data_IF_625197683646
#
_entry.id   IF_625197683646
#
_cell.length_a   1.000
_cell.length_b   1.000
_cell.length_c   1.000
_cell.angle_alpha   90.00
_cell.angle_beta   90.00
_cell.angle_gamma   90.00
#
_symmetry.space_group_name_H-M   'P 1'
#
loop_
_entity.id
_entity.type
_entity.pdbx_description
1 polymer ?
#
# COMPACT_ATOMS: atom_id res chain seq x y z
N UNK A 1 -13.08 10.46 1.50
CA UNK A 1 -12.38 9.86 0.23
C UNK A 1 -11.63 8.54 0.81
N UNK A 2 -11.63 7.78 0.05
CA UNK A 2 -10.73 6.33 -0.02
C UNK A 2 -9.35 6.72 -0.32
N UNK A 3 -8.32 6.54 0.22
CA UNK A 3 -6.91 6.07 -0.78
C UNK A 3 -6.33 4.82 -0.03
N UNK A 4 -5.87 4.49 -1.61
CA UNK A 4 -5.15 2.94 -1.26
C UNK A 4 -3.47 3.55 -1.78
N UNK A 5 -3.15 2.98 -0.71
CA UNK A 5 -1.54 3.50 -1.06
C UNK A 5 -0.70 2.87 -2.28
N UNK A 6 -0.22 2.92 -2.55
CA UNK A 6 0.35 1.86 -3.55
C UNK A 6 2.10 1.51 -3.81
N UNK A 7 3.02 2.94 -3.66
CA UNK A 7 3.84 2.88 -3.25
C UNK A 7 4.64 4.51 -2.96
N UNK A 8 5.56 4.77 -2.26
CA UNK A 8 6.09 6.19 -2.20
C UNK A 8 5.88 7.20 -2.98
N UNK A 9 5.90 6.73 -4.40
CA UNK A 9 5.48 7.56 -5.10
C UNK A 9 4.04 7.68 -6.02
N UNK A 10 3.23 6.43 -5.90
CA UNK A 10 1.71 6.61 -6.21
C UNK A 10 1.14 6.09 -5.50
N UNK A 11 -0.67 6.28 -5.36
CA UNK A 11 -1.57 5.87 -4.34
C UNK A 11 -2.52 6.09 -5.35
N UNK A 12 -4.02 5.40 -5.12
CA UNK A 12 -4.77 5.67 -5.71
C UNK A 12 -5.85 6.10 -4.51
N UNK A 13 -6.76 7.76 -5.14
CA UNK A 13 -7.36 8.12 -4.29
C UNK A 13 -8.89 8.13 -4.95
N UNK A 14 -9.86 7.82 -4.21
CA UNK A 14 -11.51 7.71 -4.51
C UNK A 14 -12.07 9.38 -3.77
N UNK A 15 -13.39 9.37 -4.81
CA UNK A 15 -14.13 10.45 -4.46
C UNK A 15 -15.98 9.97 -4.54
N UNK A 16 -16.95 10.62 -4.51
CA UNK A 16 -18.09 10.84 -4.72
C UNK A 16 -18.13 10.01 -6.23
N UNK A 17 -17.42 10.87 -7.41
CA UNK A 17 -17.49 10.43 -8.49
C UNK A 17 -16.59 9.98 -9.54
N UNK A 18 -15.15 10.05 -8.79
CA UNK A 18 -14.19 9.54 -9.69
C UNK A 18 -12.98 8.72 -8.98
N UNK A 19 -12.27 7.97 -9.79
CA UNK A 19 -11.02 7.65 -9.42
C UNK A 19 -10.12 8.51 -9.88
N UNK A 20 -8.71 8.66 -8.72
CA UNK A 20 -7.75 9.17 -9.29
C UNK A 20 -6.38 8.21 -8.76
N UNK A 21 -5.77 8.52 -10.18
CA UNK A 21 -3.81 8.18 -9.76
C UNK A 21 -3.61 9.74 -9.06
N UNK A 22 -2.59 9.60 -7.95
CA UNK A 22 -2.12 10.25 -7.43
C UNK A 22 -0.82 10.11 -7.24
N UNK A 23 0.07 11.40 -7.75
CA UNK A 23 1.78 11.21 -7.18
C UNK A 23 2.22 12.16 -6.10
N UNK A 24 2.98 11.77 -5.66
CA UNK A 24 3.96 12.03 -4.59
C UNK A 24 4.72 13.02 -5.01
N UNK A 25 5.06 13.83 -4.55
CA UNK A 25 5.62 15.61 -4.33
C UNK A 25 6.42 15.96 -3.40
N UNK A 26 7.24 16.95 -3.12
CA UNK A 26 7.88 17.83 -1.83
C UNK A 26 6.90 20.02 -1.82
N UNK A 27 6.51 19.83 -1.38
CA UNK A 27 5.70 21.17 -1.25
C UNK A 27 6.43 21.67 0.11
N UNK A 28 6.30 23.09 -0.33
CA UNK A 28 6.90 23.34 1.44
C UNK A 28 5.85 24.26 2.43
N UNK A 29 5.88 24.07 3.34
CA UNK A 29 4.69 24.49 4.12
C UNK A 29 5.05 25.79 4.07
N UNK A 30 4.24 26.44 4.19
CA UNK A 30 3.82 28.03 4.24
C UNK A 30 4.34 28.95 5.77
N UNK A 31 4.13 28.29 6.49
CA UNK A 31 4.00 28.47 8.47
C UNK A 31 5.30 27.69 8.62
N UNK A 32 5.67 26.77 8.46
CA UNK A 32 7.15 25.89 9.13
C UNK A 32 8.31 26.36 8.48
N UNK A 33 8.00 26.19 7.19
CA UNK A 33 8.93 26.33 6.13
C UNK A 33 9.25 24.74 5.68
N UNK A 34 9.26 23.91 6.33
CA UNK A 34 9.78 22.51 5.88
C UNK A 34 9.20 22.08 4.85
N UNK A 35 9.56 20.78 4.25
CA UNK A 35 9.37 19.97 3.00
C UNK A 35 8.49 19.06 3.48
N UNK A 36 7.02 19.14 3.19
CA UNK A 36 6.09 18.28 3.29
C UNK A 36 5.80 17.62 2.10
N UNK A 37 5.36 16.20 2.05
CA UNK A 37 5.15 14.77 0.68
C UNK A 37 3.00 15.54 0.44
N UNK A 38 3.47 16.27 -0.76
CA UNK A 38 2.03 16.85 -1.11
C UNK A 38 1.47 15.60 -2.05
N UNK A 39 0.17 15.05 -2.16
CA UNK A 39 0.02 14.44 -3.21
C UNK A 39 -1.32 15.30 -4.03
N UNK A 40 -0.72 15.04 -5.25
CA UNK A 40 -1.36 15.61 -6.16
C UNK A 40 -1.95 14.69 -7.55
N UNK A 41 -3.39 14.84 -7.64
CA UNK A 41 -4.43 14.19 -8.44
C UNK A 41 -3.54 14.63 -10.02
N UNK A 42 -3.03 13.36 -10.80
CA UNK A 42 -2.47 13.30 -12.50
C UNK A 42 -3.17 12.63 -13.45
N UNK A 43 -4.25 11.45 -13.26
CA UNK A 43 -5.33 11.41 -13.83
C UNK A 43 -6.38 10.88 -13.24
N UNK A 44 -7.74 10.82 -13.81
CA UNK A 44 -8.89 10.82 -13.56
C UNK A 44 -9.40 9.58 -14.42
N UNK A 45 -10.27 8.91 -13.52
CA UNK A 45 -11.32 7.45 -14.21
C UNK A 45 -12.29 7.04 -13.62
N UNK A 46 -13.38 6.91 -14.77
CA UNK A 46 -14.85 6.73 -13.62
C UNK A 46 -15.18 5.42 -12.92
N UNK A 47 -13.86 3.91 -13.09
CA UNK A 47 -13.75 3.19 -12.95
C UNK A 47 -12.75 2.97 -11.95
N UNK A 48 -12.55 2.20 -10.58
CA UNK A 48 -11.32 1.40 -10.32
C UNK A 48 -10.41 0.28 -11.19
N UNK A 49 -10.82 -0.11 -12.28
CA UNK A 49 -10.41 -0.62 -13.10
C UNK A 49 -9.47 -0.56 -14.12
N UNK A 50 -10.27 0.66 -14.31
CA UNK A 50 -9.73 1.95 -15.29
C UNK A 50 -8.29 2.28 -14.86
N UNK A 51 -8.41 2.90 -13.34
CA UNK A 51 -7.35 3.62 -12.63
C UNK A 51 -6.36 2.41 -12.83
N UNK A 52 -6.48 1.06 -12.53
CA UNK A 52 -5.30 0.63 -12.13
C UNK A 52 -4.79 0.10 -13.31
N UNK A 53 -5.31 -0.19 -14.67
CA UNK A 53 -5.02 -0.16 -16.33
C UNK A 53 -4.52 1.45 -16.48
N UNK A 54 -4.71 2.33 -16.01
CA UNK A 54 -3.98 3.36 -16.15
C UNK A 54 -2.77 3.96 -15.45
N UNK A 55 -2.58 3.05 -14.44
CA UNK A 55 -1.39 3.31 -13.12
C UNK A 55 -0.03 2.50 -14.23
N UNK A 56 -0.39 1.26 -14.40
CA UNK A 56 -0.15 0.13 -15.16
C UNK A 56 0.66 0.87 -16.01
N UNK A 57 -0.14 1.53 -16.95
CA UNK A 57 0.30 2.09 -18.23
C UNK A 57 1.15 2.99 -18.09
N UNK A 58 1.48 4.32 -16.77
CA UNK A 58 1.74 5.19 -16.48
C UNK A 58 3.27 4.44 -16.18
N UNK A 59 3.37 3.21 -15.18
CA UNK A 59 4.40 2.77 -15.19
C UNK A 59 5.43 2.58 -15.82
N UNK A 60 4.95 2.17 -16.71
CA UNK A 60 5.71 1.57 -17.94
C UNK A 60 6.10 3.02 -19.23
N UNK A 61 4.91 3.96 -18.96
CA UNK A 61 5.54 5.25 -20.10
C UNK A 61 6.77 5.81 -19.04
N UNK A 62 6.72 5.75 -18.06
CA UNK A 62 7.43 6.59 -16.98
C UNK A 62 8.90 5.76 -16.64
N UNK A 63 8.68 4.46 -17.29
CA UNK A 63 10.40 3.43 -17.20
C UNK A 63 10.97 3.77 -18.27
N UNK A 64 12.37 3.86 -17.86
CA UNK A 64 13.14 3.80 -19.23
C UNK A 64 13.15 2.35 -19.19
N UNK A 65 12.68 1.46 -19.87
CA UNK A 65 12.54 0.71 -20.98
C UNK A 65 12.46 0.97 -22.17
N UNK A 66 13.41 0.13 -22.76
CA UNK A 66 13.57 -0.17 -23.81
C UNK A 66 13.05 -0.82 -25.29
N UNK A 67 13.26 -1.67 -24.26
CA UNK A 67 12.30 -3.27 -25.06
C UNK A 67 11.19 -4.00 -24.48
N UNK A 68 10.19 -4.56 -25.33
CA UNK A 68 9.51 -5.50 -24.63
C UNK A 68 9.71 -6.19 -23.57
N UNK A 69 11.05 -6.45 -23.50
CA UNK A 69 11.12 -7.67 -22.34
C UNK A 69 10.96 -6.58 -20.78
N UNK A 70 11.48 -5.45 -20.90
CA UNK A 70 11.67 -4.36 -19.73
C UNK A 70 10.50 -3.90 -19.45
N UNK A 71 9.39 -3.71 -20.72
CA UNK A 71 8.17 -3.71 -20.66
C UNK A 71 7.19 -4.10 -19.66
N UNK A 72 7.36 -5.44 -20.00
CA UNK A 72 6.79 -6.81 -19.14
C UNK A 72 7.41 -6.72 -17.61
N UNK A 73 8.75 -6.64 -17.42
CA UNK A 73 9.48 -6.40 -16.22
C UNK A 73 8.80 -4.90 -15.37
N UNK A 74 8.45 -4.09 -15.83
CA UNK A 74 7.96 -3.38 -15.42
C UNK A 74 6.33 -3.26 -15.41
N UNK A 75 5.71 -3.99 -15.81
CA UNK A 75 4.12 -4.25 -15.53
C UNK A 75 4.31 -4.90 -14.51
N UNK A 76 5.54 -6.06 -14.47
CA UNK A 76 5.33 -7.17 -13.39
C UNK A 76 5.49 -6.39 -11.94
N UNK A 77 6.01 -5.65 -11.54
CA UNK A 77 6.60 -4.82 -10.55
C UNK A 77 5.39 -4.11 -10.20
N UNK A 78 5.12 -3.71 -10.81
CA UNK A 78 3.92 -2.51 -10.83
C UNK A 78 2.35 -3.58 -9.92
N UNK A 79 2.48 -4.98 -10.95
CA UNK A 79 1.45 -5.90 -10.44
C UNK A 79 1.87 -6.48 -9.03
N UNK A 80 2.77 -6.67 -8.58
CA UNK A 80 3.65 -6.84 -6.94
C UNK A 80 2.89 -5.82 -6.10
N UNK A 81 3.26 -4.74 -6.25
CA UNK A 81 3.02 -3.53 -5.87
C UNK A 81 1.58 -3.47 -5.60
N UNK A 82 0.68 -3.26 -6.33
CA UNK A 82 -0.81 -3.34 -6.64
C UNK A 82 -1.25 -4.30 -6.06
N UNK A 83 -1.11 -5.73 -6.12
CA UNK A 83 -0.89 -6.98 -5.00
C UNK A 83 -0.68 -6.87 -3.62
N UNK A 84 0.57 -5.97 -3.45
CA UNK A 84 0.67 -6.05 -1.81
C UNK A 84 0.07 -5.02 -1.11
N UNK A 85 -0.20 -3.78 -1.61
CA UNK A 85 -1.35 -2.55 -1.43
C UNK A 85 -2.69 -3.34 -1.25
N UNK A 86 -2.79 -4.49 -1.57
CA UNK A 86 -4.68 -5.12 -1.34
C UNK A 86 -4.19 -5.81 -0.35
N UNK A 87 -3.48 -6.74 -0.32
CA UNK A 87 -3.22 -7.19 1.01
C UNK A 87 -3.30 -6.76 2.61
N UNK A 88 -3.98 -7.02 3.59
CA UNK A 88 -4.60 -6.60 4.58
C UNK A 88 -3.12 -6.93 5.47
N UNK A 89 -2.34 -6.03 5.65
CA UNK A 89 -1.39 -5.80 6.94
C UNK A 89 -1.89 -6.08 7.83
N UNK A 90 -1.87 -7.13 8.93
CA UNK A 90 -2.08 -7.77 10.29
C UNK A 90 -1.12 -7.95 11.01
N UNK A 91 -1.25 -7.38 12.36
CA UNK A 91 -0.35 -7.73 13.24
C UNK A 91 -0.77 -8.35 14.51
N UNK A 92 -0.28 -9.60 14.39
CA UNK A 92 -0.92 -11.00 15.59
C UNK A 92 0.03 -10.43 16.67
N UNK A 93 -0.61 -9.51 17.88
CA UNK A 93 -0.14 -9.92 18.99
C UNK A 93 -0.33 -11.01 19.89
N UNK A 94 0.47 -11.78 19.66
CA UNK A 94 0.32 -13.04 20.45
C UNK A 94 0.93 -12.61 22.20
N UNK A 95 -0.67 -12.40 22.73
CA UNK A 95 -0.53 -12.23 24.32
C UNK A 95 -0.51 -13.89 24.59
N UNK A 96 0.62 -14.21 25.39
CA UNK A 96 0.70 -15.53 26.27
C UNK A 96 0.08 -15.19 27.68
N UNK A 97 -1.32 -15.87 27.32
CA UNK A 97 -2.29 -16.03 28.47
C UNK A 97 -1.76 -17.46 29.34
N UNK A 98 -0.48 -17.31 29.98
CA UNK A 98 -0.51 -18.07 31.30
C UNK A 98 -0.76 -17.19 32.14
N UNK A 99 -1.57 -17.31 32.83
CA UNK A 99 -1.90 -17.58 34.41
C UNK A 99 -0.73 -18.34 34.97
N UNK A 100 -0.23 -18.02 36.34
CA UNK A 100 0.71 -19.16 36.94
C UNK A 100 -0.54 -20.22 37.40
N UNK A 101 -1.81 -20.19 38.00
CA UNK A 101 -2.51 -20.68 38.25
C UNK A 101 -2.77 -22.24 36.91
N UNK A 102 -2.81 -21.74 35.45
CA UNK A 102 -3.00 -23.09 35.05
C UNK A 102 -1.80 -24.00 34.14
N UNK A 103 -0.70 -23.30 35.01
CA UNK A 103 0.36 -24.13 34.59
C UNK A 103 0.50 -25.13 35.69
N UNK A 104 0.03 -25.07 37.12
CA UNK A 104 -0.64 -25.79 38.02
C UNK A 104 -1.43 -27.00 38.12
N UNK A 105 -2.39 -26.68 36.92
CA UNK A 105 -3.03 -27.95 36.48
C UNK A 105 -2.63 -29.05 34.88
N UNK A 106 -1.52 -28.14 34.45
CA UNK A 106 -1.04 -29.16 33.48
C UNK A 106 0.16 -29.82 34.16
N UNK A 107 0.76 -29.76 35.42
CA UNK A 107 1.74 -30.59 36.37
C UNK A 107 1.16 -31.58 37.55
N UNK A 108 0.30 -32.45 36.62
CA UNK A 108 -0.47 -33.48 37.28
C UNK A 108 0.17 -33.94 38.48
N UNK A 109 1.13 -33.70 39.52
CA UNK A 109 2.33 -34.79 40.27
C UNK A 109 1.13 -35.33 41.61
N UNK A 110 1.05 -36.26 41.99
CA UNK A 110 0.07 -36.41 43.53
C UNK A 110 1.16 -36.45 44.53
N UNK A 111 0.94 -35.51 45.25
CA UNK A 111 1.53 -35.44 46.43
C UNK A 111 1.74 -36.76 47.22
N UNK A 112 2.86 -37.63 47.69
CA UNK A 112 2.90 -38.36 48.35
C UNK A 112 2.31 -38.36 50.19
#
# INVERSE_FOLDING_TARGET
MTVIPVNERYRIAADSHSWMIQQSGNRKNKDSGEMETAWTAIRWYNTLNKTVHGLMDLAVRTSDAQGVQEVLEAQKDMLLQLSAALTPEYTIDIKRVCSPADLMKLTGRPEA
#
